data_IF_948469597141
#
_entry.id   IF_948469597141
#
_cell.length_a   1.000
_cell.length_b   1.000
_cell.length_c   1.000
_cell.angle_alpha   90.00
_cell.angle_beta   90.00
_cell.angle_gamma   90.00
#
_symmetry.space_group_name_H-M   'P 1'
#
loop_
_entity.id
_entity.type
_entity.pdbx_description
1 polymer ?
#
# COMPACT_ATOMS: atom_id res chain seq x y z
N UNK A 1 21.09 13.05 -5.77
CA UNK A 1 20.07 12.62 -5.48
C UNK A 1 19.55 12.73 -3.97
N UNK A 2 18.27 13.08 -3.69
CA UNK A 2 17.68 13.72 -2.73
C UNK A 2 16.68 12.65 -1.96
N UNK A 3 16.66 11.24 -2.53
CA UNK A 3 16.22 10.13 -1.74
C UNK A 3 16.39 9.86 -0.57
N UNK A 4 15.54 9.69 0.65
CA UNK A 4 15.86 9.33 1.99
C UNK A 4 16.32 7.89 1.85
N UNK A 5 16.47 7.70 3.13
CA UNK A 5 17.25 6.13 3.38
C UNK A 5 15.83 5.34 3.38
N UNK A 6 14.74 5.83 3.96
CA UNK A 6 13.43 4.99 3.71
C UNK A 6 13.29 4.51 2.63
N UNK A 7 13.48 5.41 1.38
CA UNK A 7 12.91 4.42 0.25
C UNK A 7 13.51 3.31 0.09
N UNK A 8 15.08 2.48 0.23
CA UNK A 8 15.74 1.56 0.02
C UNK A 8 14.85 0.52 0.89
N UNK A 9 14.19 0.55 2.30
CA UNK A 9 13.35 -0.36 2.45
C UNK A 9 12.00 -0.85 1.57
N UNK A 10 10.97 0.20 1.44
CA UNK A 10 10.15 -0.29 -0.11
C UNK A 10 10.70 -0.50 -1.19
N UNK A 11 11.60 -0.32 -1.72
CA UNK A 11 12.12 -1.08 -2.76
C UNK A 11 12.57 -2.25 -2.67
N UNK A 12 13.48 -2.17 -1.36
CA UNK A 12 13.41 -4.06 -1.19
C UNK A 12 11.88 -4.74 -0.94
N UNK A 13 11.00 -3.99 -0.25
CA UNK A 13 9.83 -4.78 -0.25
C UNK A 13 9.05 -5.30 -1.04
N UNK A 14 9.08 -3.85 -2.63
CA UNK A 14 8.28 -4.51 -3.91
C UNK A 14 9.26 -6.05 -4.11
N UNK A 15 10.38 -5.80 -4.23
CA UNK A 15 11.18 -6.68 -5.08
C UNK A 15 10.92 -8.55 -3.88
N UNK A 16 10.80 -8.35 -2.93
CA UNK A 16 10.55 -9.22 -1.85
C UNK A 16 9.49 -9.56 -2.66
N UNK A 17 8.59 -8.90 -3.39
CA UNK A 17 7.10 -9.66 -3.79
C UNK A 17 7.55 -10.59 -4.71
N UNK A 18 8.58 -10.36 -5.18
CA UNK A 18 9.36 -11.65 -6.90
C UNK A 18 9.82 -12.73 -6.16
N UNK A 19 9.90 -13.58 -7.31
CA UNK A 19 10.58 -14.94 -7.24
C UNK A 19 10.60 -15.72 -6.09
N UNK A 20 9.54 -15.32 -5.22
CA UNK A 20 8.69 -16.26 -3.99
C UNK A 20 9.92 -15.72 -2.76
N UNK A 21 10.75 -14.22 -2.95
CA UNK A 21 11.28 -13.74 -1.75
C UNK A 21 12.78 -14.34 -2.02
N UNK A 22 13.06 -14.80 -3.00
CA UNK A 22 14.47 -15.40 -3.08
C UNK A 22 14.89 -14.18 -3.88
N UNK A 23 15.41 -13.17 -2.66
CA UNK A 23 16.48 -12.04 -2.89
C UNK A 23 17.59 -11.93 -2.61
N UNK A 24 18.67 -11.68 -3.53
CA UNK A 24 19.90 -11.57 -3.26
C UNK A 24 20.22 -9.87 -3.15
N UNK A 25 20.94 -9.23 -2.26
CA UNK A 25 21.59 -7.91 -2.51
C UNK A 25 22.63 -7.37 -2.43
N UNK A 26 23.54 -7.01 -2.90
CA UNK A 26 25.26 -6.76 -3.24
C UNK A 26 24.90 -5.23 -3.48
N UNK A 27 25.91 -5.03 -2.61
CA UNK A 27 26.54 -3.80 -2.15
C UNK A 27 27.51 -3.10 -3.33
N UNK A 28 26.78 -1.76 -3.73
CA UNK A 28 27.47 -1.15 -4.99
C UNK A 28 28.57 -0.10 -4.74
N UNK A 29 28.02 0.67 -4.88
CA UNK A 29 28.37 2.51 -4.34
C UNK A 29 27.97 2.80 -3.27
N UNK A 30 28.15 3.74 -2.80
CA UNK A 30 27.71 5.10 -1.65
C UNK A 30 28.84 5.49 -0.79
N UNK A 31 29.12 6.74 -1.55
CA UNK A 31 30.49 7.11 -0.82
C UNK A 31 30.06 8.49 0.31
N UNK A 32 28.76 8.88 0.85
CA UNK A 32 28.10 9.07 1.79
C UNK A 32 28.12 8.24 3.00
N UNK A 33 29.06 8.19 3.98
CA UNK A 33 29.08 6.79 4.73
C UNK A 33 27.91 7.05 5.69
N UNK A 34 27.46 7.78 6.52
CA UNK A 34 26.14 8.19 7.00
C UNK A 34 24.81 7.46 6.24
N UNK A 35 24.53 8.25 4.75
CA UNK A 35 23.70 8.13 4.29
C UNK A 35 23.62 6.59 3.82
N UNK A 36 24.64 5.97 3.26
CA UNK A 36 24.78 4.68 2.59
C UNK A 36 24.86 4.05 4.38
N UNK A 37 25.19 3.56 5.65
CA UNK A 37 24.78 2.76 6.59
C UNK A 37 23.27 2.97 7.10
N UNK A 38 22.53 4.60 6.73
CA UNK A 38 21.25 4.22 7.09
C UNK A 38 20.39 3.58 6.21
N UNK A 39 20.69 3.85 5.00
CA UNK A 39 20.29 2.99 3.52
C UNK A 39 19.97 1.68 3.90
N UNK A 40 21.84 1.01 4.12
CA UNK A 40 22.07 -0.47 3.95
C UNK A 40 20.87 -0.80 5.44
N UNK A 41 20.81 -0.28 6.14
CA UNK A 41 20.10 -0.89 7.48
C UNK A 41 18.78 -0.94 7.25
N UNK A 42 18.23 0.31 6.25
CA UNK A 42 16.72 -0.23 5.92
C UNK A 42 16.62 -1.17 4.92
N UNK A 43 17.14 -1.46 4.19
CA UNK A 43 17.34 -2.58 3.27
C UNK A 43 17.32 -4.23 3.98
N UNK A 44 18.66 -4.07 4.92
CA UNK A 44 18.72 -4.96 6.15
C UNK A 44 17.05 -5.42 6.76
N UNK A 45 16.53 -4.66 7.42
CA UNK A 45 15.58 -4.39 8.35
C UNK A 45 14.48 -4.84 7.45
N UNK A 46 14.06 -4.60 6.51
CA UNK A 46 13.11 -5.07 5.08
C UNK A 46 13.60 -6.57 4.82
N UNK A 47 14.51 -6.95 4.78
CA UNK A 47 14.91 -8.53 4.72
C UNK A 47 14.74 -8.89 5.45
N UNK A 48 15.15 -8.97 7.13
CA UNK A 48 14.74 -9.16 7.80
C UNK A 48 13.25 -9.87 8.40
N UNK A 49 12.31 -8.72 7.24
CA UNK A 49 10.69 -8.49 7.68
C UNK A 49 10.21 -7.90 8.96
N UNK A 50 11.11 -7.07 9.22
CA UNK A 50 10.07 -5.43 9.55
C UNK A 50 9.32 -5.24 9.72
N UNK A 51 8.42 -4.42 10.11
CA UNK A 51 7.44 -3.25 9.30
C UNK A 51 8.47 -2.01 9.24
N UNK A 52 7.45 -1.54 7.51
CA UNK A 52 8.31 -0.53 6.88
C UNK A 52 7.95 0.90 7.51
N UNK A 53 9.19 1.81 7.68
CA UNK A 53 8.61 3.21 7.78
C UNK A 53 8.10 3.59 6.51
N UNK A 54 7.09 4.89 7.28
CA UNK A 54 6.64 5.60 6.75
C UNK A 54 6.92 6.46 5.84
N UNK A 55 7.33 6.61 4.13
CA UNK A 55 7.98 7.81 3.68
C UNK A 55 7.19 8.91 3.36
N UNK A 56 8.39 10.08 4.30
CA UNK A 56 7.79 11.07 4.36
C UNK A 56 7.62 11.86 3.30
N UNK A 57 7.35 13.09 3.26
CA UNK A 57 7.47 14.35 1.96
C UNK A 57 5.87 14.40 1.28
N UNK A 58 6.52 15.17 0.02
CA UNK A 58 5.87 15.61 -1.35
C UNK A 58 5.82 14.34 -1.94
N UNK A 59 4.29 13.40 -2.44
CA UNK A 59 4.74 12.11 -2.99
C UNK A 59 4.17 12.85 -4.51
N UNK A 60 5.07 13.31 -4.76
CA UNK A 60 5.18 13.76 -6.51
C UNK A 60 6.47 13.71 -7.82
N UNK A 61 6.34 12.90 -8.38
CA UNK A 61 7.15 12.84 -9.45
C UNK A 61 7.89 14.66 -10.10
N UNK A 62 9.04 14.57 -10.39
CA UNK A 62 9.17 15.76 -11.05
C UNK A 62 8.82 15.69 -12.53
N UNK A 63 8.98 16.42 -13.12
CA UNK A 63 8.47 16.34 -14.76
C UNK A 63 9.82 15.71 -15.35
N UNK A 64 11.11 16.50 -14.88
CA UNK A 64 12.19 15.24 -16.08
C UNK A 64 12.13 13.50 -15.51
N UNK A 65 11.56 13.31 -14.13
CA UNK A 65 11.14 11.76 -13.92
C UNK A 65 10.16 11.28 -14.82
N UNK A 66 8.84 12.40 -14.66
CA UNK A 66 7.97 11.75 -15.61
C UNK A 66 7.89 11.43 -17.27
N UNK A 67 9.04 12.97 -17.70
CA UNK A 67 9.52 12.35 -19.22
C UNK A 67 10.03 11.09 -19.55
N UNK A 68 11.13 11.04 -17.90
CA UNK A 68 12.17 9.70 -18.33
C UNK A 68 11.31 8.62 -18.38
N UNK A 69 10.25 8.56 -17.77
CA UNK A 69 9.49 7.68 -17.02
C UNK A 69 8.75 6.92 -18.74
N UNK A 70 8.55 8.30 -19.28
CA UNK A 70 7.20 8.36 -20.65
C UNK A 70 8.34 7.62 -21.76
N UNK A 71 9.24 7.82 -21.84
CA UNK A 71 10.16 7.81 -22.88
C UNK A 71 10.65 5.96 -22.98
N UNK A 72 10.83 5.54 -21.63
CA UNK A 72 11.50 4.33 -20.75
C UNK A 72 10.27 3.66 -21.92
N UNK A 73 8.88 3.66 -21.46
CA UNK A 73 8.16 2.78 -21.53
C UNK A 73 7.54 2.81 -22.86
N UNK A 74 7.71 3.70 -23.79
CA UNK A 74 7.73 3.99 -25.23
C UNK A 74 9.18 3.66 -25.96
N UNK A 75 10.43 3.01 -25.73
CA UNK A 75 11.09 2.35 -25.59
C UNK A 75 11.26 0.78 -25.54
N UNK A 76 10.33 0.06 -24.30
CA UNK A 76 10.11 -0.89 -24.36
C UNK A 76 8.65 -1.72 -24.47
N UNK A 77 7.86 -0.38 -24.63
CA UNK A 77 6.42 -1.33 -25.39
C UNK A 77 6.43 -2.52 -26.52
N UNK A 78 7.29 -2.31 -27.73
CA UNK A 78 7.25 -3.22 -28.55
C UNK A 78 7.46 -4.69 -27.74
N UNK A 79 8.50 -5.04 -26.65
CA UNK A 79 9.27 -6.35 -26.19
C UNK A 79 7.84 -6.73 -24.77
N UNK A 80 7.22 -6.05 -24.00
CA UNK A 80 6.72 -6.05 -22.66
C UNK A 80 5.11 -6.15 -23.46
N UNK A 81 4.34 -7.05 -23.17
CA UNK A 81 2.87 -7.38 -23.16
C UNK A 81 1.84 -6.41 -22.50
N UNK A 82 2.46 -5.93 -21.17
CA UNK A 82 1.84 -5.19 -20.34
C UNK A 82 1.58 -3.80 -20.90
N UNK A 83 2.53 -3.19 -21.60
CA UNK A 83 2.53 -2.28 -22.46
C UNK A 83 1.97 -1.70 -23.75
N UNK A 84 1.84 -3.04 -24.05
CA UNK A 84 0.96 -3.32 -25.47
C UNK A 84 -0.02 -2.12 -25.53
N UNK A 85 -1.35 -1.61 -24.85
CA UNK A 85 -2.37 -0.63 -25.06
C UNK A 85 -2.41 0.54 -23.99
N UNK A 86 -0.47 0.74 -23.93
CA UNK A 86 -0.13 1.94 -23.19
C UNK A 86 0.20 2.84 -24.33
N UNK A 87 -0.27 4.10 -23.94
CA UNK A 87 -0.13 5.65 -25.03
C UNK A 87 1.00 5.93 -25.16
N UNK A 88 2.27 5.30 -24.44
CA UNK A 88 3.53 5.88 -25.09
C UNK A 88 4.33 6.39 -26.12
N UNK A 89 3.61 7.61 -26.40
CA UNK A 89 4.68 8.47 -27.56
C UNK A 89 6.25 8.83 -26.79
N UNK A 90 6.87 8.35 -27.91
CA UNK A 90 8.49 9.39 -27.43
C UNK A 90 8.09 10.65 -27.38
N UNK A 91 8.74 11.80 -26.53
CA UNK A 91 9.25 12.79 -26.49
C UNK A 91 9.93 13.38 -26.78
N UNK A 92 9.75 14.42 -27.84
CA UNK A 92 11.11 14.58 -28.49
C UNK A 92 11.36 15.97 -28.48
N UNK A 93 10.42 16.65 -27.53
CA UNK A 93 11.03 17.66 -27.08
C UNK A 93 10.78 17.67 -25.28
N UNK A 94 12.17 17.41 -24.79
CA UNK A 94 12.36 17.31 -23.39
C UNK A 94 12.27 18.99 -22.89
N UNK A 95 11.42 19.26 -21.90
CA UNK A 95 11.81 20.35 -21.19
C UNK A 95 13.33 20.22 -20.49
N UNK A 96 13.72 19.46 -20.04
CA UNK A 96 15.04 19.32 -19.66
C UNK A 96 16.57 19.44 -20.84
N UNK A 97 16.22 19.95 -21.72
CA UNK A 97 17.02 20.51 -22.81
C UNK A 97 18.70 21.08 -22.41
N UNK A 98 19.19 20.61 -22.10
CA UNK A 98 20.67 21.48 -21.70
C UNK A 98 21.52 22.10 -22.34
N UNK A 99 21.19 23.48 -22.14
CA UNK A 99 21.80 24.75 -23.19
C UNK A 99 23.30 24.14 -23.32
N UNK A 100 23.87 23.32 -23.89
CA UNK A 100 25.42 23.15 -23.91
C UNK A 100 25.90 23.28 -25.02
N UNK A 101 25.56 23.82 -25.80
CA UNK A 101 25.66 24.00 -27.31
C UNK A 101 25.85 25.45 -27.72
N UNK A 102 25.78 26.38 -26.49
CA UNK A 102 25.96 27.76 -27.16
C UNK A 102 27.32 28.70 -26.19
N UNK A 103 28.17 28.28 -25.73
CA UNK A 103 29.46 29.10 -25.87
C UNK A 103 30.25 28.54 -25.59
N UNK A 104 30.94 28.08 -26.51
CA UNK A 104 32.66 27.82 -26.78
C UNK A 104 33.43 28.64 -26.99
N UNK A 105 33.38 29.74 -26.46
CA UNK A 105 34.75 30.67 -26.51
C UNK A 105 35.52 30.39 -25.45
N UNK A 106 37.08 30.27 -26.04
CA UNK A 106 38.46 29.84 -25.41
C UNK A 106 38.41 31.06 -24.43
N UNK A 107 38.80 30.17 -23.50
CA UNK A 107 40.17 31.02 -22.70
C UNK A 107 40.68 29.89 -21.28
N UNK A 108 42.19 30.23 -21.24
CA UNK A 108 42.64 29.05 -19.86
C UNK A 108 42.52 29.43 -18.55
N UNK A 109 42.52 28.63 -17.72
CA UNK A 109 43.31 28.92 -16.23
C UNK A 109 43.53 30.20 -15.45
N UNK A 110 42.89 30.15 -14.57
CA UNK A 110 43.80 30.46 -13.46
C UNK A 110 43.36 29.19 -12.23
N UNK A 111 43.93 28.89 -11.55
CA UNK A 111 43.54 28.32 -10.34
C UNK A 111 43.89 28.80 -9.01
N UNK A 112 42.39 29.38 -8.43
CA UNK A 112 42.97 29.88 -7.11
C UNK A 112 41.58 30.57 -6.81
N UNK A 113 39.98 29.42 -6.32
CA UNK A 113 38.87 30.22 -6.08
C UNK A 113 38.10 28.79 -5.25
N UNK A 114 37.90 28.60 -4.27
CA UNK A 114 36.81 27.50 -3.65
C UNK A 114 37.24 26.44 -2.90
N UNK A 115 38.39 26.74 -1.80
CA UNK A 115 38.20 25.52 -0.80
C UNK A 115 37.18 26.27 -0.23
N UNK A 116 36.49 27.26 0.22
CA UNK A 116 35.20 27.42 0.79
C UNK A 116 33.90 26.95 0.20
N UNK A 117 33.37 26.00 -0.20
CA UNK A 117 32.00 25.66 -0.50
C UNK A 117 31.63 23.89 0.04
N UNK A 118 32.55 23.33 0.28
CA UNK A 118 32.07 21.79 0.43
C UNK A 118 31.48 21.02 1.94
N UNK A 119 32.75 21.67 2.84
CA UNK A 119 32.06 21.43 4.38
C UNK A 119 30.63 21.71 4.88
N UNK A 120 30.44 23.40 4.61
CA UNK A 120 29.37 23.17 4.74
C UNK A 120 27.91 22.63 4.25
N UNK A 121 28.13 21.95 3.23
CA UNK A 121 27.30 21.40 2.06
C UNK A 121 26.87 20.04 2.90
N UNK A 122 28.04 19.23 3.27
CA UNK A 122 28.10 18.23 3.64
C UNK A 122 27.55 18.12 5.16
N UNK A 123 27.91 19.38 5.96
CA UNK A 123 27.70 19.36 7.54
C UNK A 123 25.93 19.05 7.83
N UNK A 124 25.01 20.62 6.24
CA UNK A 124 23.62 20.09 6.28
C UNK A 124 23.16 18.80 5.98
N UNK A 125 23.98 18.77 5.30
CA UNK A 125 23.89 17.05 5.01
C UNK A 125 23.24 15.85 6.46
N UNK A 126 24.43 16.18 6.92
CA UNK A 126 25.05 15.60 8.39
C UNK A 126 23.53 15.66 9.06
N UNK A 127 23.39 16.71 9.14
CA UNK A 127 22.39 17.61 10.44
C UNK A 127 21.23 17.14 9.55
N UNK A 128 20.79 17.22 7.93
CA UNK A 128 19.40 16.62 8.24
C UNK A 128 19.59 15.12 8.17
N UNK A 129 20.41 14.34 7.77
CA UNK A 129 19.78 13.17 8.13
C UNK A 129 19.73 12.43 9.30
N UNK A 130 20.76 13.29 10.36
CA UNK A 130 20.27 13.06 11.78
C UNK A 130 18.83 13.15 12.20
N UNK A 131 18.44 14.26 11.58
CA UNK A 131 17.27 15.28 12.57
C UNK A 131 15.66 13.96 12.14
N UNK A 132 16.29 13.79 10.71
CA UNK A 132 15.22 13.21 10.02
C UNK A 132 15.03 11.33 10.47
N UNK A 133 16.41 10.64 10.09
CA UNK A 133 16.47 9.52 11.11
C UNK A 133 15.74 9.33 12.56
N UNK A 134 16.00 10.54 13.14
CA UNK A 134 15.54 10.39 14.77
C UNK A 134 14.06 10.92 14.44
N UNK A 135 13.21 10.82 13.46
CA UNK A 135 11.59 10.48 13.14
C UNK A 135 10.90 9.96 12.56
N UNK A 136 12.12 9.07 12.65
CA UNK A 136 12.04 7.83 11.44
C UNK A 136 12.03 6.66 13.03
N UNK A 137 10.53 6.83 12.70
CA UNK A 137 10.26 5.63 14.35
C UNK A 137 10.24 3.70 13.69
N UNK A 138 11.01 3.24 14.30
CA UNK A 138 11.05 1.84 14.49
C UNK A 138 9.98 1.04 15.08
N UNK A 139 8.84 0.81 14.80
CA UNK A 139 8.15 0.21 15.73
C UNK A 139 8.10 -1.46 15.71
N UNK A 140 8.61 -2.02 16.97
CA UNK A 140 8.47 -3.45 17.03
C UNK A 140 7.99 -3.77 17.80
N UNK A 141 6.08 -3.85 16.83
CA UNK A 141 5.37 -4.79 17.83
C UNK A 141 5.96 -6.25 17.65
N UNK A 142 5.56 -6.65 18.97
CA UNK A 142 6.23 -8.04 19.33
C UNK A 142 5.51 -9.36 18.46
N UNK A 143 4.18 -8.64 18.14
CA UNK A 143 3.27 -9.61 17.01
C UNK A 143 3.26 -9.01 15.56
N UNK A 144 3.66 -9.45 14.28
CA UNK A 144 3.01 -9.83 13.23
C UNK A 144 1.60 -9.60 12.99
N UNK A 145 1.26 -10.70 13.11
CA UNK A 145 -0.53 -10.66 12.69
C UNK A 145 -1.21 -11.73 13.42
N UNK A 146 -1.99 -10.75 14.07
CA UNK A 146 -2.77 -11.27 15.29
C UNK A 146 -4.15 -11.87 14.73
N UNK A 147 -4.87 -13.10 15.09
CA UNK A 147 -6.26 -13.49 14.81
C UNK A 147 -7.16 -13.98 16.32
N UNK A 148 -8.17 -14.14 16.32
CA UNK A 148 -9.14 -14.10 17.32
C UNK A 148 -9.46 -15.57 17.63
N UNK A 149 -9.49 -15.87 19.09
CA UNK A 149 -9.61 -17.67 19.37
C UNK A 149 -11.05 -18.41 18.38
N UNK A 150 -11.43 -17.26 18.04
CA UNK A 150 -12.97 -18.24 17.41
C UNK A 150 -12.62 -18.26 15.91
N UNK A 151 -11.90 -17.87 15.79
CA UNK A 151 -10.92 -17.95 13.65
C UNK A 151 -10.15 -19.19 14.01
N UNK A 152 -9.40 -19.25 14.92
CA UNK A 152 -8.49 -20.62 15.19
C UNK A 152 -9.34 -21.77 15.30
N UNK A 153 -10.60 -21.13 16.32
CA UNK A 153 -11.01 -22.80 16.34
C UNK A 153 -12.13 -23.29 15.45
N UNK A 154 -12.38 -22.11 14.60
CA UNK A 154 -13.09 -22.21 12.92
C UNK A 154 -12.43 -23.72 12.29
N UNK A 155 -11.21 -23.02 12.24
CA UNK A 155 -10.25 -23.26 10.91
C UNK A 155 -9.49 -24.68 11.47
N UNK A 156 -9.66 -25.13 12.18
CA UNK A 156 -8.93 -26.82 13.24
C UNK A 156 -7.33 -26.88 13.29
N UNK A 157 -6.85 -27.85 14.39
CA UNK A 157 -5.55 -27.76 14.55
C UNK A 157 -4.97 -27.86 12.89
N UNK A 158 -4.00 -27.14 12.65
CA UNK A 158 -2.94 -26.73 11.94
C UNK A 158 -3.51 -25.68 11.07
N UNK A 159 -4.43 -25.73 10.95
CA UNK A 159 -5.02 -24.50 10.18
C UNK A 159 -4.27 -23.82 9.20
N UNK A 160 -3.39 -22.93 10.00
CA UNK A 160 -2.33 -21.59 9.39
C UNK A 160 -0.88 -22.32 9.74
N UNK A 161 -0.53 -22.47 8.52
CA UNK A 161 1.25 -22.54 8.02
C UNK A 161 2.21 -21.64 8.54
N UNK A 162 1.71 -20.71 9.62
CA UNK A 162 2.42 -19.95 9.89
C UNK A 162 1.66 -19.41 11.39
N UNK A 163 2.64 -19.00 12.19
CA UNK A 163 2.67 -18.55 13.56
C UNK A 163 2.27 -17.45 13.70
N UNK A 164 0.42 -17.43 13.95
CA UNK A 164 -0.22 -16.62 14.22
C UNK A 164 -0.68 -16.37 15.73
N UNK A 165 -0.27 -15.03 15.97
CA UNK A 165 -0.96 -14.34 17.29
C UNK A 165 -2.50 -15.14 17.87
N UNK A 166 -3.43 -15.29 18.81
CA UNK A 166 -4.43 -15.27 19.24
C UNK A 166 -4.96 -14.06 20.13
N UNK A 167 -5.81 -13.02 20.33
CA UNK A 167 -5.45 -12.13 20.98
C UNK A 167 -6.74 -13.04 22.02
N UNK A 168 -6.55 -12.07 23.09
CA UNK A 168 -8.01 -11.99 24.56
C UNK A 168 -8.75 -11.06 23.72
N UNK A 169 -9.87 -11.46 23.33
CA UNK A 169 -11.28 -10.67 22.89
C UNK A 169 -11.58 -9.97 24.50
N UNK A 170 -11.94 -8.44 23.46
CA UNK A 170 -12.80 -7.66 24.54
C UNK A 170 -13.91 -7.87 25.18
N UNK A 171 -13.96 -7.36 26.90
CA UNK A 171 -15.30 -7.52 27.01
C UNK A 171 -16.32 -7.00 26.75
N UNK A 172 -17.22 -8.03 26.73
CA UNK A 172 -18.76 -7.85 25.94
C UNK A 172 -19.46 -6.55 26.29
N UNK A 173 -19.19 -6.14 27.74
CA UNK A 173 -20.37 -4.70 27.55
C UNK A 173 -19.49 -3.47 27.03
N UNK A 174 -17.78 -3.55 26.91
CA UNK A 174 -17.17 -2.87 26.33
C UNK A 174 -17.84 -3.05 25.06
N UNK A 175 -17.41 -3.72 24.33
CA UNK A 175 -17.95 -4.04 22.70
C UNK A 175 -19.23 -3.37 23.13
N UNK A 176 -20.24 -3.76 23.38
CA UNK A 176 -22.01 -3.41 23.61
C UNK A 176 -21.75 -1.83 23.75
N UNK A 177 -20.82 -1.20 24.67
CA UNK A 177 -20.71 0.71 24.83
C UNK A 177 -19.80 1.51 23.47
N UNK A 178 -19.14 0.59 22.86
CA UNK A 178 -18.19 1.13 21.57
C UNK A 178 -19.46 0.80 20.14
N UNK A 179 -20.14 -0.20 20.41
CA UNK A 179 -21.11 -0.29 19.35
C UNK A 179 -22.34 0.36 19.47
N UNK A 180 -22.89 0.29 20.66
CA UNK A 180 -24.09 1.05 20.73
C UNK A 180 -23.62 2.90 20.63
N UNK A 181 -22.54 3.54 21.15
CA UNK A 181 -22.64 4.54 20.33
C UNK A 181 -22.27 4.92 19.29
N UNK A 182 -22.46 3.99 18.28
CA UNK A 182 -21.95 3.93 16.57
C UNK A 182 -23.45 3.87 15.80
N UNK A 183 -24.06 2.56 16.22
CA UNK A 183 -25.56 1.89 15.78
C UNK A 183 -25.64 0.84 16.80
N UNK A 184 -26.65 2.09 17.12
CA UNK A 184 -27.32 1.15 18.42
C UNK A 184 -28.48 0.04 17.50
N UNK A 185 -28.91 0.20 16.47
CA UNK A 185 -29.79 -0.61 15.65
C UNK A 185 -29.00 -2.14 15.25
N UNK A 186 -27.62 -2.34 15.59
CA UNK A 186 -26.78 -3.57 15.48
C UNK A 186 -26.94 -4.27 16.25
N UNK A 187 -26.57 -3.69 17.63
CA UNK A 187 -26.68 -4.35 18.74
C UNK A 187 -27.97 -5.00 19.23
N UNK A 188 -29.62 -4.46 18.71
CA UNK A 188 -30.56 -5.04 18.43
C UNK A 188 -30.17 -6.54 18.02
N UNK A 189 -29.72 -6.68 17.21
CA UNK A 189 -29.52 -8.41 16.30
C UNK A 189 -28.10 -8.96 16.70
N UNK A 190 -28.71 -9.75 18.05
CA UNK A 190 -27.90 -10.37 19.14
C UNK A 190 -26.31 -11.07 18.58
N UNK A 191 -26.91 -11.49 17.06
CA UNK A 191 -25.87 -12.87 16.36
C UNK A 191 -25.23 -11.68 15.59
N UNK A 192 -24.84 -10.42 15.30
CA UNK A 192 -23.58 -9.84 14.85
C UNK A 192 -22.47 -9.14 15.89
N UNK A 193 -23.14 -9.24 16.80
CA UNK A 193 -21.58 -8.56 17.81
C UNK A 193 -20.84 -9.46 17.86
N UNK A 194 -20.71 -10.61 18.06
CA UNK A 194 -19.41 -11.35 18.48
C UNK A 194 -18.39 -10.85 16.93
N UNK A 195 -18.91 -11.00 16.08
CA UNK A 195 -18.19 -10.91 14.78
C UNK A 195 -17.43 -9.04 14.95
N UNK A 196 -18.52 -8.52 15.25
CA UNK A 196 -17.52 -6.76 15.66
C UNK A 196 -17.39 -6.85 16.56
N UNK A 197 -17.14 -7.60 18.04
CA UNK A 197 -16.23 -7.28 18.96
C UNK A 197 -15.02 -8.09 18.70
N UNK A 198 -14.26 -8.99 17.82
CA UNK A 198 -13.56 -9.85 17.33
C UNK A 198 -13.10 -8.55 16.39
N UNK A 199 -13.65 -7.93 15.23
CA UNK A 199 -13.25 -7.13 14.70
C UNK A 199 -12.32 -5.72 15.57
N UNK A 200 -13.30 -5.38 16.54
CA UNK A 200 -13.34 -4.30 17.06
C UNK A 200 -11.49 -4.57 18.31
N UNK A 201 -11.19 -5.67 18.72
CA UNK A 201 -10.23 -6.35 19.46
C UNK A 201 -9.02 -6.43 18.85
N UNK A 202 -9.32 -6.72 16.95
CA UNK A 202 -8.02 -6.67 16.88
C UNK A 202 -7.25 -5.20 16.72
N UNK A 203 -8.70 -4.32 15.49
CA UNK A 203 -7.87 -3.21 15.55
C UNK A 203 -7.56 -2.03 16.23
N UNK A 204 -8.27 -2.54 17.57
CA UNK A 204 -7.52 -1.93 19.23
C UNK A 204 -5.96 -2.16 19.24
N UNK A 205 -5.88 -3.68 19.28
CA UNK A 205 -4.57 -3.75 19.27
C UNK A 205 -4.07 -3.40 18.07
N UNK A 206 -4.24 -2.92 16.84
CA UNK A 206 -3.49 -2.41 16.08
C UNK A 206 -2.95 -1.21 16.04
N UNK A 207 -4.24 -0.63 16.74
CA UNK A 207 -4.28 0.84 16.84
C UNK A 207 -2.97 1.44 18.65
N UNK A 208 -3.26 0.41 19.23
CA UNK A 208 -2.85 0.59 20.30
C UNK A 208 -0.93 0.09 20.00
N UNK A 209 -0.95 -0.37 18.79
CA UNK A 209 0.64 -1.11 18.58
C UNK A 209 0.96 -2.16 19.58
N UNK A 210 -0.15 -3.01 19.53
CA UNK A 210 0.50 -4.46 20.03
C UNK A 210 0.93 -5.61 18.85
N UNK A 211 0.06 -5.09 17.99
CA UNK A 211 0.17 -6.04 16.67
C UNK A 211 0.56 -5.48 15.44
N UNK A 212 0.87 -5.85 14.39
CA UNK A 212 1.12 -4.82 13.05
C UNK A 212 -0.10 -4.86 12.60
N UNK A 213 -0.69 -6.31 12.49
CA UNK A 213 -1.79 -6.71 11.38
C UNK A 213 -2.40 -7.59 12.23
N UNK A 214 -4.09 -8.13 11.31
CA UNK A 214 -4.69 -9.11 11.89
C UNK A 214 -5.80 -9.09 11.27
N UNK A 215 -6.50 -10.47 11.64
CA UNK A 215 -7.63 -10.91 10.54
C UNK A 215 -8.62 -11.32 11.49
N UNK A 216 -10.09 -10.53 11.04
CA UNK A 216 -11.44 -11.38 11.20
C UNK A 216 -12.25 -11.30 10.58
N UNK A 217 -12.69 -12.57 10.78
CA UNK A 217 -13.75 -13.76 10.04
C UNK A 217 -14.78 -12.97 10.37
N UNK A 218 -15.67 -12.41 9.27
CA UNK A 218 -17.00 -11.76 10.02
C UNK A 218 -18.16 -11.72 9.14
N UNK A 219 -19.00 -12.37 9.60
CA UNK A 219 -20.38 -12.79 8.09
C UNK A 219 -20.92 -11.20 7.96
N UNK A 220 -20.65 -10.26 9.24
CA UNK A 220 -21.56 -9.24 8.69
C UNK A 220 -20.04 -8.17 8.25
N UNK A 221 -19.22 -7.97 7.68
CA UNK A 221 -17.93 -7.74 7.08
C UNK A 221 -18.28 -6.13 6.46
N UNK A 222 -19.59 -5.43 6.16
CA UNK A 222 -19.80 -4.27 6.16
C UNK A 222 -20.20 -3.40 7.45
N UNK A 223 -20.90 -4.09 8.40
CA UNK A 223 -21.11 -3.53 9.89
C UNK A 223 -19.69 -3.83 10.15
N UNK A 224 -18.68 -4.92 10.43
CA UNK A 224 -18.09 -4.78 11.13
C UNK A 224 -16.51 -3.73 10.86
N UNK A 225 -16.53 -3.69 9.42
CA UNK A 225 -15.52 -2.16 8.77
C UNK A 225 -15.88 -1.01 9.28
N UNK A 226 -17.53 -0.80 9.37
CA UNK A 226 -18.03 0.77 9.82
C UNK A 226 -17.40 1.25 11.19
N UNK A 227 -17.72 -0.11 12.07
CA UNK A 227 -17.16 -0.14 13.55
C UNK A 227 -15.92 0.16 13.67
N UNK A 228 -15.02 -0.50 12.83
CA UNK A 228 -13.76 -0.51 12.62
C UNK A 228 -13.70 1.09 12.61
N UNK A 229 -13.68 1.27 11.49
CA UNK A 229 -13.10 2.92 10.87
C UNK A 229 -13.57 4.08 12.06
N UNK A 230 -14.92 3.60 12.70
CA UNK A 230 -15.01 4.73 13.24
C UNK A 230 -14.24 4.69 15.00
N UNK A 231 -13.96 3.64 15.16
CA UNK A 231 -13.10 3.35 16.49
C UNK A 231 -11.83 3.53 15.87
N UNK A 232 -11.02 3.80 15.07
CA UNK A 232 -9.72 4.19 14.47
C UNK A 232 -10.03 5.70 14.60
N UNK A 233 -11.16 6.18 14.02
CA UNK A 233 -10.70 7.67 13.84
C UNK A 233 -11.00 8.56 15.50
N UNK A 234 -11.79 7.86 16.39
CA UNK A 234 -12.11 8.34 17.59
C UNK A 234 -10.40 8.10 18.35
N UNK A 235 -9.53 7.18 18.28
CA UNK A 235 -8.58 7.17 18.44
C UNK A 235 -7.35 7.83 18.12
N UNK A 236 -8.00 8.63 16.84
CA UNK A 236 -6.86 10.04 16.19
C UNK A 236 -6.31 9.54 15.05
N UNK A 237 -6.52 8.24 14.09
CA UNK A 237 -5.65 7.86 12.75
C UNK A 237 -6.66 8.84 11.87
N UNK A 238 -6.36 9.63 10.97
CA UNK A 238 -7.00 10.63 10.58
C UNK A 238 -6.75 10.23 8.97
N UNK A 239 -6.15 9.02 8.94
CA UNK A 239 -5.61 8.85 7.09
C UNK A 239 -5.76 7.16 6.93
N UNK A 240 -7.03 6.41 6.90
CA UNK A 240 -7.31 5.81 6.57
C UNK A 240 -7.50 5.02 5.34
N UNK A 241 -7.23 4.29 4.76
CA UNK A 241 -7.61 3.61 3.27
C UNK A 241 -8.04 2.15 3.73
N UNK A 242 -9.36 2.29 3.04
CA UNK A 242 -10.41 1.18 3.29
C UNK A 242 -10.29 0.70 1.32
N UNK A 243 -10.18 -1.10 1.58
CA UNK A 243 -10.53 -1.47 0.11
C UNK A 243 -11.19 -2.61 0.13
N UNK A 244 -12.36 -2.11 -0.69
CA UNK A 244 -13.52 -3.12 -0.50
C UNK A 244 -13.20 -3.92 -1.86
N UNK A 245 -13.26 -5.52 -1.97
CA UNK A 245 -13.25 -6.26 -2.48
C UNK A 245 -14.68 -7.33 -2.63
N UNK A 246 -15.37 -6.98 -3.67
CA UNK A 246 -16.82 -7.64 -3.94
C UNK A 246 -18.09 -6.82 -3.09
N UNK A 247 -19.16 -7.28 -2.66
CA UNK A 247 -19.99 -6.49 -2.36
C UNK A 247 -19.94 -6.01 -0.97
N UNK A 248 -20.41 -4.54 -0.59
CA UNK A 248 -20.41 -3.80 0.57
C UNK A 248 -21.46 -3.24 0.32
N UNK A 249 -22.27 -3.14 1.61
CA UNK A 249 -23.74 -2.57 1.41
C UNK A 249 -23.54 -1.01 2.56
N UNK A 250 -22.47 -1.05 3.51
CA UNK A 250 -22.22 -0.18 4.73
C UNK A 250 -20.66 0.93 3.80
N UNK A 251 -21.01 1.58 3.52
CA UNK A 251 -20.00 2.50 2.92
C UNK A 251 -20.23 3.53 3.66
N UNK A 252 -18.64 3.87 4.27
CA UNK A 252 -17.53 5.20 5.16
C UNK A 252 -18.27 6.38 4.07
N UNK A 253 -18.14 7.36 5.39
CA UNK A 253 -18.28 8.75 4.37
C UNK A 253 -17.02 8.92 4.84
N UNK A 254 -16.42 9.91 2.82
CA UNK A 254 -15.41 10.30 2.92
C UNK A 254 -14.86 11.67 2.54
N UNK A 255 -16.55 12.70 3.16
CA UNK A 255 -16.31 13.69 2.27
C UNK A 255 -15.07 14.87 3.20
N UNK A 256 -14.80 13.97 4.50
CA UNK A 256 -14.04 14.79 5.52
C UNK A 256 -12.21 14.23 5.33
N UNK A 257 -12.12 13.57 3.71
CA UNK A 257 -11.09 13.48 3.08
C UNK A 257 -10.04 12.27 4.07
N UNK A 258 -10.76 11.99 5.44
CA UNK A 258 -9.97 10.97 6.56
C UNK A 258 -10.45 9.44 6.32
N UNK A 259 -10.83 8.98 5.07
CA UNK A 259 -10.85 8.12 4.32
C UNK A 259 -10.89 8.18 3.40
N UNK A 260 -9.93 7.29 2.42
CA UNK A 260 -9.99 6.50 1.06
C UNK A 260 -10.33 5.30 1.16
N UNK A 261 -11.69 5.36 -0.24
CA UNK A 261 -11.95 4.20 -0.36
C UNK A 261 -12.09 3.75 -1.86
N UNK A 262 -10.89 2.42 -2.11
CA UNK A 262 -10.99 2.00 -3.28
C UNK A 262 -12.03 0.46 -3.57
N UNK A 263 -12.77 0.67 -4.13
CA UNK A 263 -13.76 -0.01 -4.16
C UNK A 263 -13.63 -1.01 -5.44
N UNK A 264 -13.10 -2.36 -4.99
CA UNK A 264 -13.00 -3.33 -6.64
C UNK A 264 -14.07 -4.20 -6.63
N UNK A 265 -14.79 -4.09 -7.75
CA UNK A 265 -16.22 -5.10 -8.07
C UNK A 265 -16.22 -5.10 -9.20
N UNK A 266 -17.32 -6.18 -9.81
CA UNK A 266 -17.40 -6.46 -11.20
C UNK A 266 -18.52 -5.18 -12.25
N UNK A 267 -19.08 -4.48 -11.44
CA UNK A 267 -20.20 -3.25 -11.78
C UNK A 267 -20.04 -1.96 -11.39
N UNK A 268 -20.27 -1.08 -11.96
CA UNK A 268 -20.49 0.12 -11.42
C UNK A 268 -21.92 -0.01 -10.52
N UNK A 269 -21.69 0.86 -9.11
CA UNK A 269 -22.98 0.62 -8.44
C UNK A 269 -23.86 1.83 -8.95
N UNK A 270 -25.14 1.52 -9.29
CA UNK A 270 -26.03 2.70 -9.69
C UNK A 270 -26.25 3.73 -8.45
N UNK A 271 -25.64 4.99 -8.20
CA UNK A 271 -26.02 5.87 -7.51
C UNK A 271 -24.94 6.46 -6.60
N UNK A 272 -23.78 6.21 -7.27
CA UNK A 272 -22.95 7.15 -6.31
C UNK A 272 -21.56 7.68 -7.36
N UNK A 273 -21.54 9.00 -7.52
CA UNK A 273 -20.45 9.29 -7.98
C UNK A 273 -19.42 9.34 -7.96
N UNK A 274 -17.98 8.87 -8.38
CA UNK A 274 -16.72 8.70 -7.72
C UNK A 274 -16.33 10.03 -7.60
N UNK A 275 -15.78 10.16 -6.43
CA UNK A 275 -14.98 11.20 -6.00
C UNK A 275 -13.46 10.84 -5.87
N UNK A 276 -12.93 12.21 -5.22
CA UNK A 276 -11.29 11.91 -5.18
C UNK A 276 -10.84 10.66 -4.30
N UNK A 277 -11.81 10.37 -3.08
CA UNK A 277 -11.85 9.80 -1.95
C UNK A 277 -12.55 8.22 -2.00
N UNK A 278 -13.53 7.77 -2.81
CA UNK A 278 -14.41 7.04 -3.14
C UNK A 278 -14.17 7.11 -4.75
N UNK A 279 -13.18 5.76 -5.00
CA UNK A 279 -12.97 5.71 -6.30
C UNK A 279 -13.32 3.72 -6.77
N UNK A 280 -14.00 4.05 -7.54
CA UNK A 280 -14.59 2.74 -8.14
C UNK A 280 -13.99 2.08 -8.87
N UNK A 281 -13.25 0.40 -9.00
CA UNK A 281 -12.30 0.39 -9.67
C UNK A 281 -13.39 -0.95 -10.22
N UNK A 282 -14.00 -0.84 -11.50
CA UNK A 282 -14.64 -2.25 -11.82
C UNK A 282 -13.18 -3.00 -12.36
N UNK A 283 -13.56 -3.96 -11.96
CA UNK A 283 -12.24 -4.78 -12.14
C UNK A 283 -12.86 -6.39 -12.10
N UNK A 284 -12.49 -7.16 -13.23
CA UNK A 284 -12.78 -8.44 -12.65
C UNK A 284 -11.56 -9.64 -13.06
N UNK A 285 -11.10 -10.54 -12.08
CA UNK A 285 -10.13 -11.10 -12.92
C UNK A 285 -10.14 -12.13 -14.14
N UNK A 286 -9.31 -12.17 -14.81
CA UNK A 286 -9.17 -12.90 -16.05
C UNK A 286 -9.02 -14.17 -15.50
N UNK A 287 -10.12 -15.45 -16.26
CA UNK A 287 -9.87 -16.74 -15.98
C UNK A 287 -8.83 -17.36 -15.92
N UNK A 288 -7.56 -16.74 -17.54
CA UNK A 288 -6.53 -17.70 -17.47
C UNK A 288 -5.31 -17.24 -16.35
N UNK A 289 -5.25 -16.40 -15.61
CA UNK A 289 -4.50 -15.69 -14.76
C UNK A 289 -4.96 -14.24 -14.05
N UNK A 290 -3.52 -14.04 -13.28
CA UNK A 290 -4.10 -12.87 -12.50
C UNK A 290 -3.46 -11.03 -13.11
N UNK A 291 -4.46 -10.63 -13.83
CA UNK A 291 -4.27 -9.04 -14.59
C UNK A 291 -4.21 -8.26 -13.45
N UNK A 292 -4.50 -8.59 -12.15
CA UNK A 292 -4.78 -7.38 -11.35
C UNK A 292 -3.53 -6.58 -10.99
N UNK A 293 -2.35 -7.07 -11.02
CA UNK A 293 -0.99 -6.74 -11.04
C UNK A 293 -1.17 -5.23 -11.36
N UNK A 294 -1.50 -5.34 -12.58
CA UNK A 294 -1.59 -3.63 -13.42
C UNK A 294 -2.45 -2.46 -12.69
N UNK A 295 -3.89 -3.43 -12.12
CA UNK A 295 -4.45 -2.02 -11.35
C UNK A 295 -3.79 -1.85 -9.94
N UNK A 296 -3.01 -2.91 -9.66
CA UNK A 296 -2.47 -2.75 -7.93
C UNK A 296 -0.86 -1.91 -8.12
N UNK A 297 -0.54 -1.76 -9.34
CA UNK A 297 1.08 -1.14 -9.56
C UNK A 297 0.91 -0.02 -10.43
N UNK A 298 0.05 0.01 -11.11
CA UNK A 298 -0.42 0.88 -11.95
C UNK A 298 -1.39 2.56 -11.37
N UNK A 299 -2.29 1.90 -10.47
CA UNK A 299 -2.99 2.66 -9.89
C UNK A 299 -3.27 2.29 -8.48
N UNK A 300 -3.84 1.39 -7.33
CA UNK A 300 -4.01 1.64 -6.31
C UNK A 300 -2.64 2.00 -5.32
N UNK A 301 -1.54 1.17 -5.98
CA UNK A 301 0.08 1.44 -5.22
C UNK A 301 0.14 2.61 -4.97
N UNK A 302 0.38 3.87 -6.32
CA UNK A 302 0.41 5.14 -6.75
C UNK A 302 -0.36 6.09 -5.75
N UNK A 303 -1.80 5.93 -6.13
CA UNK A 303 -2.99 6.35 -5.05
C UNK A 303 -2.88 6.48 -3.20
N UNK A 304 -2.39 5.02 -3.05
CA UNK A 304 -2.30 4.85 -1.69
C UNK A 304 -1.02 5.28 -1.12
N UNK A 305 0.46 5.43 -1.79
CA UNK A 305 1.46 6.26 -1.85
C UNK A 305 1.05 7.73 -1.51
N UNK A 306 0.36 8.45 -2.50
CA UNK A 306 -0.18 9.47 -2.37
C UNK A 306 -0.83 9.94 -1.52
N UNK A 307 -1.75 8.80 -0.53
CA UNK A 307 -2.51 9.20 0.28
C UNK A 307 -1.59 9.21 2.05
N UNK A 308 -0.72 8.56 1.69
CA UNK A 308 0.28 8.15 2.82
C UNK A 308 -0.75 7.45 4.22
N UNK A 309 -1.77 6.88 4.10
CA UNK A 309 -2.44 6.10 5.19
C UNK A 309 -1.31 5.50 6.70
N UNK A 310 -2.19 6.16 7.52
CA UNK A 310 -1.99 5.50 8.83
C UNK A 310 -2.05 4.21 9.42
N UNK A 311 -3.56 3.64 8.77
CA UNK A 311 -3.76 2.33 9.03
C UNK A 311 -4.53 2.39 7.64
N UNK A 312 -4.73 0.62 7.42
CA UNK A 312 -5.26 0.16 6.01
C UNK A 312 -6.32 -0.73 6.48
N UNK A 313 -7.42 -0.86 5.22
CA UNK A 313 -8.42 -1.93 6.34
C UNK A 313 -9.39 -2.29 4.79
N UNK A 314 -8.91 -4.23 4.76
CA UNK A 314 -9.08 -4.52 3.63
C UNK A 314 -10.31 -5.60 4.14
N UNK A 315 -11.72 -4.89 3.43
CA UNK A 315 -12.54 -5.97 3.28
C UNK A 315 -12.94 -6.91 2.29
N UNK A 316 -13.17 -8.38 2.62
CA UNK A 316 -13.43 -9.01 1.27
C UNK A 316 -14.74 -9.78 1.31
N UNK A 317 -15.91 -9.09 0.60
CA UNK A 317 -17.08 -9.46 0.49
C UNK A 317 -17.78 -10.76 -0.21
N UNK A 318 -18.47 -11.32 0.35
CA UNK A 318 -19.40 -11.97 -0.98
C UNK A 318 -19.15 -11.44 -2.55
N UNK A 319 -19.54 -12.35 -3.44
CA UNK A 319 -19.37 -11.79 -5.10
C UNK A 319 -18.14 -11.38 -5.16
N UNK A 320 -16.93 -11.49 -4.32
CA UNK A 320 -15.72 -10.66 -4.79
C UNK A 320 -15.58 -11.50 -6.51
N UNK A 321 -14.91 -9.98 -7.47
CA UNK A 321 -14.39 -9.86 -8.60
C UNK A 321 -13.09 -10.75 -8.87
N UNK A 322 -12.22 -10.64 -7.33
CA UNK A 322 -10.78 -10.90 -7.28
C UNK A 322 -10.60 -12.61 -7.01
N UNK A 323 -9.42 -13.45 -7.61
CA UNK A 323 -9.06 -14.52 -6.92
C UNK A 323 -8.02 -14.68 -6.01
N UNK A 324 -8.24 -15.41 -5.52
CA UNK A 324 -7.04 -15.52 -4.32
C UNK A 324 -5.92 -14.90 -4.18
N UNK A 325 -5.03 -15.12 -5.25
CA UNK A 325 -4.14 -14.80 -5.84
C UNK A 325 -3.75 -13.07 -6.21
N UNK A 326 -5.16 -12.23 -6.69
CA UNK A 326 -4.99 -11.24 -6.41
C UNK A 326 -5.51 -10.55 -4.88
N UNK A 327 -6.42 -11.00 -4.24
CA UNK A 327 -6.16 -10.61 -2.99
C UNK A 327 -4.65 -10.64 -2.52
N UNK A 328 -4.19 -11.84 -2.38
CA UNK A 328 -3.12 -11.90 -1.99
C UNK A 328 -2.06 -11.22 -2.37
N UNK A 329 -1.81 -10.43 -3.36
CA UNK A 329 -1.04 -9.65 -4.10
C UNK A 329 -1.53 -8.50 -3.74
N UNK A 330 -2.27 -7.62 -2.97
CA UNK A 330 -2.97 -6.86 -2.55
C UNK A 330 -2.44 -6.98 -1.14
N UNK A 331 -2.57 -7.79 -0.32
CA UNK A 331 -2.10 -7.47 0.94
C UNK A 331 -0.83 -7.61 1.21
N UNK A 332 0.05 -8.11 0.34
CA UNK A 332 1.40 -8.50 -0.19
C UNK A 332 2.58 -6.97 0.11
N UNK A 333 1.49 -6.18 -1.54
CA UNK A 333 1.97 -5.40 -1.98
C UNK A 333 1.85 -4.01 -0.62
N UNK A 334 0.33 -4.03 -0.20
CA UNK A 334 0.34 -2.79 0.93
C UNK A 334 0.64 -3.16 2.04
N UNK A 335 1.40 -3.97 2.16
CA UNK A 335 2.04 -4.13 4.17
C UNK A 335 3.14 -3.37 3.82
N UNK A 336 3.99 -2.31 2.69
CA UNK A 336 4.73 -1.79 2.82
C UNK A 336 4.58 -0.50 3.22
N UNK A 337 2.89 -0.15 3.43
CA UNK A 337 2.40 1.34 4.23
C UNK A 337 1.52 1.33 5.53
N UNK A 338 1.52 2.21 5.44
CA UNK A 338 1.10 2.49 7.19
C UNK A 338 1.94 1.51 8.12
N UNK A 339 2.92 1.41 8.20
CA UNK A 339 4.11 0.76 8.97
C UNK A 339 3.44 -0.84 9.40
N UNK A 340 3.18 -1.39 7.99
CA UNK A 340 2.14 -2.46 8.27
C UNK A 340 0.38 -2.84 8.96
N UNK A 341 0.45 -1.40 9.39
CA UNK A 341 -0.78 -1.75 9.85
C UNK A 341 -2.21 -1.93 8.92
N UNK A 342 -2.69 -3.43 9.12
CA UNK A 342 -3.62 -4.03 8.21
C UNK A 342 -4.37 -4.57 9.05
N UNK A 343 -5.84 -4.11 8.93
CA UNK A 343 -6.53 -4.89 9.43
C UNK A 343 -7.38 -6.16 8.33
N UNK A 344 -7.65 -7.11 8.30
CA UNK A 344 -7.92 -7.98 6.97
C UNK A 344 -10.01 -8.14 7.75
N UNK A 345 -10.98 -8.22 7.32
CA UNK A 345 -11.91 -8.39 7.41
C UNK A 345 -12.80 -9.41 6.52
N UNK A 346 -12.76 -10.45 6.31
CA UNK A 346 -13.25 -11.67 5.54
C UNK A 346 -14.68 -12.18 6.03
N UNK A 347 -15.64 -11.63 5.05
CA UNK A 347 -16.41 -12.84 5.08
C UNK A 347 -16.80 -13.55 3.95
N UNK A 348 -16.18 -13.95 3.14
CA UNK A 348 -16.14 -15.05 2.66
C UNK A 348 -15.49 -16.28 3.36
N UNK A 349 -16.34 -17.02 3.24
CA UNK A 349 -15.97 -18.55 3.99
C UNK A 349 -15.16 -19.43 3.69
N UNK A 350 -14.56 -19.41 2.40
CA UNK A 350 -12.88 -19.71 1.52
C UNK A 350 -11.87 -20.25 2.45
N UNK A 351 -11.72 -21.17 3.26
CA UNK A 351 -10.44 -21.18 4.16
C UNK A 351 -9.26 -20.96 3.62
N UNK A 352 -9.51 -21.45 2.23
CA UNK A 352 -8.20 -21.21 1.34
C UNK A 352 -7.47 -19.91 1.34
N UNK A 353 -8.79 -18.57 1.19
CA UNK A 353 -8.54 -17.58 1.00
C UNK A 353 -7.51 -16.65 2.17
N UNK A 354 -8.37 -17.20 3.48
CA UNK A 354 -7.81 -16.70 4.46
C UNK A 354 -6.59 -16.89 4.66
N UNK A 355 -6.42 -18.42 4.60
CA UNK A 355 -4.84 -19.03 5.20
C UNK A 355 -3.97 -18.49 3.77
N UNK A 356 -4.49 -17.82 2.85
CA UNK A 356 -3.63 -16.80 1.78
C UNK A 356 -2.84 -15.52 2.28
N UNK A 357 -4.28 -15.56 2.84
CA UNK A 357 -4.05 -13.50 3.46
C UNK A 357 -3.44 -13.88 4.93
N UNK A 358 -3.41 -14.92 5.62
CA UNK A 358 -2.50 -15.01 6.56
C UNK A 358 -1.25 -15.36 6.33
N UNK A 359 -0.70 -16.16 5.83
CA UNK A 359 0.56 -16.24 5.23
C UNK A 359 0.95 -14.57 4.59
N UNK A 360 0.28 -13.70 3.58
CA UNK A 360 0.89 -12.93 3.22
C UNK A 360 1.12 -11.89 4.66
N UNK A 361 0.32 -11.71 5.76
CA UNK A 361 0.46 -10.87 6.35
C UNK A 361 1.28 -11.04 7.45
N UNK A 362 1.64 -12.58 7.52
CA UNK A 362 2.55 -13.22 8.55
C UNK A 362 4.33 -12.80 8.10
N UNK A 363 4.32 -12.71 6.80
CA UNK A 363 6.11 -12.09 6.12
C UNK A 363 6.54 -13.68 5.71
N UNK A 364 5.94 -14.78 6.05
CA UNK A 364 6.69 -16.43 6.11
C UNK A 364 6.91 -16.57 4.97
N UNK A 365 6.09 -16.41 4.16
CA UNK A 365 5.99 -16.93 2.69
C UNK A 365 5.94 -16.11 1.39
N UNK A 366 5.93 -15.14 0.53
CA UNK A 366 5.63 -14.54 -0.42
C UNK A 366 4.31 -15.50 -0.73
N UNK A 367 3.26 -15.25 -1.27
CA UNK A 367 2.03 -15.67 -1.34
C UNK A 367 2.96 -15.92 -2.76
N UNK A 368 2.35 -17.06 -3.96
CA UNK A 368 1.90 -17.59 -5.35
C UNK A 368 1.07 -16.65 -5.66
N UNK A 369 1.53 -15.48 -6.25
CA UNK A 369 0.43 -14.51 -7.09
C UNK A 369 0.10 -15.09 -8.44
N UNK A 370 -0.20 -16.50 -8.96
CA UNK A 370 -0.57 -16.76 -9.86
C UNK A 370 0.17 -16.54 -11.00
N UNK A 371 -0.53 -16.90 -12.53
CA UNK A 371 0.10 -16.85 -13.43
C UNK A 371 0.29 -15.36 -14.07
N UNK A 372 0.84 -14.52 -14.14
CA UNK A 372 0.54 -13.52 -14.64
C UNK A 372 0.12 -13.25 -16.03
N UNK A 373 -0.79 -12.58 -16.75
CA UNK A 373 -1.83 -12.51 -17.23
C UNK A 373 -1.41 -10.95 -18.32
N UNK A 374 -1.11 -10.45 -19.03
CA UNK A 374 -1.62 -8.92 -19.50
C UNK A 374 -3.08 -8.66 -19.54
N UNK A 375 -2.97 -7.40 -19.14
CA UNK A 375 -4.64 -6.88 -18.68
C UNK A 375 -5.17 -6.54 -20.64
N UNK A 376 -6.42 -6.80 -20.27
CA UNK A 376 -7.27 -6.64 -21.67
C UNK A 376 -7.35 -4.83 -21.48
N UNK A 377 -7.36 -4.32 -23.31
CA UNK A 377 -7.32 -3.08 -23.66
C UNK A 377 -8.43 -2.48 -22.67
N UNK A 378 -9.88 -2.89 -22.51
CA UNK A 378 -10.33 -2.37 -21.86
C UNK A 378 -10.13 -2.63 -20.58
N UNK A 379 -9.51 -3.14 -19.80
CA UNK A 379 -9.15 -3.02 -18.69
C UNK A 379 -7.83 -1.81 -18.44
N UNK A 380 -7.14 -1.82 -19.50
CA UNK A 380 -6.29 -0.73 -19.50
C UNK A 380 -6.80 0.58 -19.48
N UNK A 381 -7.56 0.65 -20.36
CA UNK A 381 -8.11 2.22 -20.75
C UNK A 381 -9.00 2.67 -19.51
N UNK A 382 -9.64 1.76 -18.63
CA UNK A 382 -10.26 1.96 -17.69
C UNK A 382 -9.33 2.85 -16.68
N UNK A 383 -7.94 2.07 -16.64
CA UNK A 383 -6.95 2.72 -15.53
C UNK A 383 -6.72 3.78 -15.87
N UNK A 384 -6.23 4.21 -17.42
CA UNK A 384 -6.03 5.39 -18.26
C UNK A 384 -7.16 6.82 -17.40
N UNK A 385 -8.25 6.08 -17.92
CA UNK A 385 -9.53 6.71 -17.48
C UNK A 385 -9.09 7.37 -15.85
N UNK A 386 -9.05 6.54 -14.86
CA UNK A 386 -8.95 7.25 -13.60
C UNK A 386 -8.02 7.54 -13.56
N UNK A 387 -6.32 7.13 -14.16
CA UNK A 387 -5.41 8.31 -13.96
C UNK A 387 -5.67 9.76 -14.39
N UNK A 388 -6.30 9.71 -15.10
CA UNK A 388 -6.56 11.17 -15.78
C UNK A 388 -7.58 11.95 -15.37
N UNK A 389 -8.56 11.23 -14.37
CA UNK A 389 -9.33 11.67 -13.84
C UNK A 389 -8.58 12.10 -12.22
N UNK A 390 -7.62 11.60 -11.82
CA UNK A 390 -7.51 11.41 -10.53
C UNK A 390 -5.79 12.53 -10.30
N UNK A 391 -5.34 12.17 -11.36
CA UNK A 391 -3.99 12.50 -11.60
C UNK A 391 -3.45 13.97 -10.89
N UNK A 392 -4.60 14.93 -10.90
CA UNK A 392 -4.40 16.29 -9.84
C UNK A 392 -4.35 16.31 -8.31
N UNK A 393 -5.43 15.21 -8.17
CA UNK A 393 -5.38 14.90 -6.39
C UNK A 393 -4.23 14.35 -5.82
N UNK A 394 -3.82 13.26 -6.75
CA UNK A 394 -2.98 12.10 -6.79
C UNK A 394 -2.10 12.22 -7.55
N UNK A 395 -0.81 13.13 -6.93
CA UNK A 395 0.26 13.44 -8.12
C UNK A 395 1.25 11.66 -8.58
N UNK A 396 1.46 10.90 -7.61
CA UNK A 396 1.84 9.64 -7.77
C UNK A 396 1.72 9.19 -9.46
N UNK A 397 0.25 9.19 -9.74
CA UNK A 397 -0.32 8.91 -11.07
C UNK A 397 0.16 9.46 -12.50
N UNK A 398 1.15 10.56 -12.48
CA UNK A 398 1.60 11.13 -12.80
C UNK A 398 2.61 10.37 -13.88
N UNK A 399 2.65 9.71 -15.23
CA UNK A 399 3.24 9.38 -15.52
C UNK A 399 3.46 9.79 -17.17
N UNK A 400 3.08 10.77 -17.36
CA UNK A 400 3.08 10.98 -18.67
C UNK A 400 3.67 12.96 -18.74
N UNK A 401 4.46 13.64 -19.25
CA UNK A 401 4.46 14.82 -19.48
C UNK A 401 3.56 15.65 -20.83
N UNK A 402 3.07 16.39 -20.12
CA UNK A 402 2.07 17.10 -20.65
C UNK A 402 2.93 18.33 -22.09
#
# INVERSE_FOLDING_TARGET
>A
MNATPEVFAHLTHFLMQLAHGKLCVILEGGYHLKSLSESVCMTVRTLLGDPLPQVTGEMAPCLSAVESIQNVRAAHKPYWKWLTYEDTSFLHNLSTKSDLLKTADTNPCTDDEAKITDSNKTDKIERFLELHMKKVIFPDPPIKTAITAELKASAGPNAFPVHLHVVKEMDKNEIEALVSDFHADLVKGNKTLPSLGSTLTIVDKILKKEVCSGIAESPAASASVAVALRHSLRFGFQRVLCIFVGDMQIMPNTEDGKILVIHVCKKEQTGKSSSKHYIELNWKEDADGNDFFSAVLGFILPVAYSYQPNLIVIAVGPNRSLGISGISLLFGLLQGLAESRILAVIEDTDTNLIQSVAKALAGASVPHFGVHVPPTQEKVNQIKKLRNQLQQDWKMLQCSGK
#
